data_IF_450217049624
#
_entry.id   IF_450217049624
#
_cell.length_a   1.000
_cell.length_b   1.000
_cell.length_c   1.000
_cell.angle_alpha   90.00
_cell.angle_beta   90.00
_cell.angle_gamma   90.00
#
_symmetry.space_group_name_H-M   'P 1'
#
loop_
_entity.id
_entity.type
_entity.pdbx_description
1 polymer ?
#
# COMPACT_ATOMS: atom_id res chain seq x y z
N UNK A 1 -44.26 7.57 -30.91
CA UNK A 1 -44.11 6.28 -30.19
C UNK A 1 -42.33 7.39 -29.78
N UNK A 2 -42.68 8.33 -29.07
CA UNK A 2 -41.66 9.47 -28.65
C UNK A 2 -40.76 8.49 -27.28
N UNK A 3 -39.18 8.14 -27.62
CA UNK A 3 -38.83 7.63 -26.59
C UNK A 3 -38.10 8.70 -25.94
N UNK A 4 -38.97 9.18 -24.58
CA UNK A 4 -38.31 10.31 -23.34
C UNK A 4 -36.81 9.72 -22.89
N UNK A 5 -36.09 10.22 -23.23
CA UNK A 5 -34.48 10.01 -23.01
C UNK A 5 -34.86 10.04 -21.55
N UNK A 6 -34.69 9.68 -20.67
CA UNK A 6 -34.53 10.62 -18.98
C UNK A 6 -33.43 11.17 -19.02
N UNK A 7 -33.15 12.26 -18.66
CA UNK A 7 -31.70 13.05 -18.26
C UNK A 7 -30.60 11.57 -17.17
N UNK A 8 -29.79 11.67 -17.30
CA UNK A 8 -28.84 11.04 -16.91
C UNK A 8 -28.38 11.59 -15.39
N UNK A 9 -29.00 11.45 -14.05
CA UNK A 9 -28.39 12.05 -13.07
C UNK A 9 -27.16 12.71 -13.00
N UNK A 10 -26.89 13.78 -12.94
CA UNK A 10 -26.11 14.28 -13.31
C UNK A 10 -25.41 14.46 -11.96
N UNK A 11 -24.62 13.84 -10.90
CA UNK A 11 -23.68 13.31 -9.53
C UNK A 11 -23.50 14.78 -9.48
N UNK A 12 -23.63 15.18 -8.16
CA UNK A 12 -23.57 16.45 -7.36
C UNK A 12 -22.45 16.42 -6.93
N UNK A 13 -21.27 17.44 -7.44
CA UNK A 13 -19.86 17.06 -6.87
C UNK A 13 -19.54 17.24 -5.49
N UNK A 14 -21.13 17.87 -4.74
CA UNK A 14 -20.92 18.19 -3.47
C UNK A 14 -21.03 16.66 -3.01
N UNK A 15 -21.79 15.74 -3.03
CA UNK A 15 -21.87 14.33 -2.67
C UNK A 15 -20.63 13.20 -2.87
N UNK A 16 -20.18 13.67 -3.94
CA UNK A 16 -18.40 13.16 -4.36
C UNK A 16 -17.86 13.67 -3.39
N UNK A 17 -17.61 15.10 -3.28
CA UNK A 17 -16.80 15.35 -2.33
C UNK A 17 -16.82 14.99 -0.34
N UNK A 18 -18.17 14.80 -0.12
CA UNK A 18 -18.88 13.80 0.80
C UNK A 18 -18.53 12.78 1.18
N UNK A 19 -18.33 11.84 0.41
CA UNK A 19 -18.03 10.86 0.50
C UNK A 19 -16.55 10.53 0.47
N UNK A 20 -15.63 11.43 -0.27
CA UNK A 20 -14.30 11.13 0.16
C UNK A 20 -13.53 11.67 1.53
N UNK A 21 -14.13 12.62 2.13
CA UNK A 21 -13.80 13.57 3.45
C UNK A 21 -14.49 12.44 4.31
N UNK A 22 -15.19 11.45 4.55
CA UNK A 22 -15.96 10.71 5.27
C UNK A 22 -14.67 9.63 5.55
N UNK A 23 -13.61 9.00 4.33
CA UNK A 23 -12.54 7.91 5.34
C UNK A 23 -11.36 8.65 6.03
N UNK A 24 -11.20 9.68 5.88
CA UNK A 24 -10.17 11.25 6.47
C UNK A 24 -11.25 10.96 7.74
N UNK A 25 -11.96 11.30 8.16
CA UNK A 25 -12.53 11.74 9.43
C UNK A 25 -12.42 10.24 10.50
N UNK A 26 -12.43 8.88 9.73
CA UNK A 26 -12.47 8.28 10.83
C UNK A 26 -11.20 7.46 10.97
N UNK A 27 -9.79 7.90 9.88
CA UNK A 27 -8.49 7.73 10.29
C UNK A 27 -7.94 8.65 11.47
N UNK A 28 -8.33 9.48 11.42
CA UNK A 28 -8.31 10.79 11.96
C UNK A 28 -9.16 10.81 13.59
N UNK A 29 -10.14 10.06 13.41
CA UNK A 29 -10.89 9.82 15.04
C UNK A 29 -9.95 8.79 16.08
N UNK A 30 -9.21 7.45 14.68
CA UNK A 30 -8.98 6.58 15.61
C UNK A 30 -7.14 7.49 15.84
N UNK A 31 -6.66 8.16 14.96
CA UNK A 31 -5.20 8.34 15.71
C UNK A 31 -5.15 9.55 16.94
N UNK A 32 -6.10 10.41 16.54
CA UNK A 32 -7.07 11.31 18.24
C UNK A 32 -7.44 10.57 19.05
N UNK A 33 -8.26 8.97 18.88
CA UNK A 33 -8.71 8.24 20.32
C UNK A 33 -7.35 7.16 20.63
N UNK A 34 -6.28 7.57 20.12
CA UNK A 34 -5.43 6.39 19.99
C UNK A 34 -4.15 7.46 21.19
N UNK A 35 -4.09 8.94 20.88
CA UNK A 35 -2.87 9.64 21.95
C UNK A 35 -3.63 10.60 22.58
N UNK A 36 -5.12 10.22 22.68
CA UNK A 36 -5.64 10.47 23.93
C UNK A 36 -6.03 9.67 24.65
N UNK A 37 -5.99 8.05 24.92
CA UNK A 37 -5.65 7.23 25.04
C UNK A 37 -4.23 6.85 25.98
N UNK A 38 -3.05 7.36 25.42
CA UNK A 38 -1.86 7.54 25.61
C UNK A 38 -1.82 8.44 26.72
N UNK A 39 -1.82 9.52 26.58
CA UNK A 39 -1.92 10.33 27.03
C UNK A 39 -2.46 10.74 28.49
N UNK A 40 -3.91 9.97 28.86
CA UNK A 40 -4.72 9.84 29.61
C UNK A 40 -3.94 8.34 30.50
N UNK A 41 -3.45 7.39 30.10
CA UNK A 41 -2.39 6.58 31.16
C UNK A 41 -0.88 7.25 31.32
N UNK A 42 -0.51 8.18 31.10
CA UNK A 42 0.90 8.65 31.49
C UNK A 42 0.60 9.18 32.58
N UNK A 43 -0.84 10.26 32.36
CA UNK A 43 -1.33 10.88 33.63
C UNK A 43 -1.90 9.85 34.84
N UNK A 44 -2.28 8.90 34.51
CA UNK A 44 -2.71 7.96 35.46
C UNK A 44 -1.54 7.49 36.50
N UNK A 45 -0.18 7.22 35.22
CA UNK A 45 1.24 7.06 35.88
C UNK A 45 1.48 7.87 36.43
N UNK A 46 1.62 9.16 36.02
CA UNK A 46 2.23 10.04 36.58
C UNK A 46 1.27 10.78 38.20
N UNK A 47 0.45 10.06 38.06
CA UNK A 47 -0.93 10.26 39.44
C UNK A 47 -0.98 9.31 40.58
N UNK A 48 -0.51 7.80 40.01
CA UNK A 48 -0.51 6.58 40.69
C UNK A 48 1.39 6.83 41.43
N UNK A 49 2.17 7.67 40.44
CA UNK A 49 3.28 7.94 40.90
C UNK A 49 3.31 9.16 42.69
N UNK A 50 2.67 10.21 42.28
CA UNK A 50 2.28 11.04 43.42
C UNK A 50 1.81 10.82 44.28
N UNK A 51 0.02 9.65 44.03
CA UNK A 51 0.17 8.86 45.34
C UNK A 51 0.75 7.93 46.37
N UNK A 52 2.19 7.32 45.35
CA UNK A 52 2.70 6.12 46.13
C UNK A 52 3.79 6.71 46.74
N UNK A 53 4.09 8.24 46.39
CA UNK A 53 5.30 9.39 46.97
C UNK A 53 4.07 9.75 48.29
N UNK A 54 3.17 10.48 48.67
CA UNK A 54 2.24 10.50 49.17
C UNK A 54 2.25 9.71 50.40
N UNK A 55 1.68 8.04 50.47
CA UNK A 55 1.39 7.09 50.98
C UNK A 55 2.85 6.73 51.44
N UNK A 56 3.91 6.98 50.76
CA UNK A 56 5.12 6.23 51.82
C UNK A 56 5.25 7.31 52.33
N UNK A 57 5.55 8.86 52.52
CA UNK A 57 5.68 9.93 53.83
C UNK A 57 4.66 9.65 54.74
N UNK A 58 3.26 9.37 54.43
CA UNK A 58 2.62 9.28 55.73
C UNK A 58 2.64 8.44 56.60
N UNK A 59 2.84 6.64 55.67
CA UNK A 59 3.33 5.74 56.91
C UNK A 59 4.51 5.90 57.19
N UNK A 60 5.68 6.36 56.72
CA UNK A 60 6.82 6.65 57.08
C UNK A 60 6.90 7.60 58.43
N UNK A 61 5.61 8.73 58.43
CA UNK A 61 5.63 9.54 59.10
C UNK A 61 4.82 8.92 60.58
N UNK A 62 3.56 7.94 60.49
CA UNK A 62 3.32 7.06 61.33
C UNK A 62 3.66 6.61 62.97
N UNK A 63 3.35 7.65 64.22
CA UNK A 63 3.88 7.04 65.13
C UNK A 63 3.73 5.08 65.50
N UNK A 64 4.74 4.79 65.99
CA UNK A 64 5.05 3.56 66.36
C UNK A 64 4.22 3.60 67.59
N UNK A 65 3.14 2.82 67.69
CA UNK A 65 2.20 2.86 68.84
C UNK A 65 2.99 1.78 69.60
N UNK A 66 3.55 2.89 70.86
CA UNK A 66 3.59 1.84 72.18
C UNK A 66 2.59 1.21 72.56
N UNK A 67 2.62 0.16 73.09
CA UNK A 67 1.90 -1.03 74.00
C UNK A 67 0.72 -1.87 73.38
N UNK A 68 1.35 -3.53 73.45
CA UNK A 68 0.33 -4.44 73.87
C UNK A 68 -0.65 -5.09 73.23
N UNK A 69 -0.53 -4.62 71.50
CA UNK A 69 -1.35 -5.53 70.52
C UNK A 69 -0.43 -5.73 69.60
N UNK A 70 0.40 -6.82 69.01
CA UNK A 70 0.89 -6.59 67.95
C UNK A 70 0.33 -7.00 66.82
N UNK A 71 -0.35 -5.91 66.26
CA UNK A 71 -0.61 -6.05 64.56
C UNK A 71 0.61 -5.93 63.98
N UNK A 72 1.15 -6.48 63.20
CA UNK A 72 2.39 -5.72 62.60
C UNK A 72 2.03 -4.46 61.93
N UNK A 73 3.14 -3.76 62.44
CA UNK A 73 2.36 -2.45 61.04
C UNK A 73 3.00 -2.85 60.00
N UNK A 74 2.24 -2.38 59.09
CA UNK A 74 2.38 -2.64 57.98
C UNK A 74 3.45 -1.47 57.58
N UNK A 75 4.60 -2.10 57.20
CA UNK A 75 6.05 -1.11 56.74
C UNK A 75 5.27 -0.62 55.41
N UNK A 76 5.68 0.58 55.39
CA UNK A 76 5.46 2.06 54.48
C UNK A 76 5.30 1.51 53.24
N UNK A 77 6.50 0.80 53.28
CA UNK A 77 6.60 -0.09 51.68
C UNK A 77 5.45 -0.88 51.46
N UNK A 78 4.96 -1.65 51.97
CA UNK A 78 3.85 -2.17 52.06
C UNK A 78 2.39 -1.61 51.82
N UNK A 79 2.12 -0.43 51.88
CA UNK A 79 1.05 0.14 51.26
C UNK A 79 1.21 0.82 50.19
N UNK A 80 2.42 0.95 49.82
CA UNK A 80 3.19 1.29 48.26
C UNK A 80 2.98 0.28 47.30
N UNK A 81 3.52 -0.70 47.72
CA UNK A 81 3.13 -2.07 46.83
C UNK A 81 1.96 -2.38 46.35
N UNK A 82 0.88 -2.34 47.58
CA UNK A 82 -0.61 -2.39 47.49
C UNK A 82 -1.22 -1.72 46.52
N UNK A 83 -0.70 -0.47 46.41
CA UNK A 83 -1.53 0.62 45.64
C UNK A 83 -1.03 0.36 44.28
N UNK A 84 0.18 0.16 43.99
CA UNK A 84 0.87 0.30 42.88
C UNK A 84 0.42 -1.44 42.32
N UNK A 85 -0.14 -2.76 42.77
CA UNK A 85 -0.53 -3.86 42.81
C UNK A 85 -2.16 -3.60 42.00
N UNK A 86 -2.57 -2.81 42.65
CA UNK A 86 -4.22 -2.79 42.42
C UNK A 86 -4.12 -1.72 41.22
N UNK A 87 -3.44 -0.93 41.01
CA UNK A 87 -3.38 0.14 39.96
C UNK A 87 -3.30 -0.96 38.51
N UNK A 88 -1.78 -1.41 38.99
CA UNK A 88 -1.57 -2.17 37.48
C UNK A 88 -1.91 -3.36 37.18
N UNK A 89 -2.64 -3.66 37.65
CA UNK A 89 -3.78 -4.77 37.32
C UNK A 89 -4.77 -4.16 36.85
N UNK A 90 -5.66 -2.95 37.17
CA UNK A 90 -6.96 -2.07 36.16
C UNK A 90 -6.19 -1.47 35.07
N UNK A 91 -5.09 -0.88 35.14
CA UNK A 91 -4.11 -0.73 33.75
C UNK A 91 -3.87 -1.77 32.63
N UNK A 92 -3.35 -2.95 33.29
CA UNK A 92 -3.28 -3.96 32.18
C UNK A 92 -4.62 -4.36 31.89
N UNK A 93 -5.34 -4.56 32.80
CA UNK A 93 -6.74 -4.99 32.24
C UNK A 93 -7.51 -4.10 30.97
N UNK A 94 -7.24 -2.45 31.32
CA UNK A 94 -8.00 -1.59 30.60
C UNK A 94 -6.82 -1.49 29.29
N UNK A 95 -5.11 -1.37 29.29
CA UNK A 95 -4.74 -1.38 27.91
C UNK A 95 -4.82 -3.32 27.06
N UNK A 96 -5.46 -4.16 27.70
CA UNK A 96 -5.31 -5.22 26.99
C UNK A 96 -7.07 -4.78 26.36
N UNK A 97 -7.49 -4.56 27.00
CA UNK A 97 -9.12 -4.53 26.43
C UNK A 97 -9.30 -3.15 25.28
N UNK A 98 -8.14 -2.39 25.14
CA UNK A 98 -8.20 -1.33 24.24
C UNK A 98 -7.29 -2.28 23.03
N UNK A 99 -6.14 -2.80 23.56
CA UNK A 99 -5.64 -3.67 22.43
C UNK A 99 -6.55 -4.40 21.48
N UNK A 100 -7.47 -5.03 22.19
CA UNK A 100 -8.32 -6.22 21.83
C UNK A 100 -9.44 -5.73 20.85
N UNK A 101 -9.84 -4.10 20.99
CA UNK A 101 -10.62 -3.38 20.54
C UNK A 101 -9.88 -3.06 18.99
N UNK A 102 -8.55 -2.71 18.90
CA UNK A 102 -7.99 -2.46 18.15
C UNK A 102 -7.44 -3.48 17.03
N UNK A 103 -7.46 -4.41 18.03
CA UNK A 103 -7.04 -6.19 17.31
C UNK A 103 -8.28 -6.13 16.18
N UNK A 104 -9.57 -6.17 16.79
CA UNK A 104 -10.57 -6.38 16.12
C UNK A 104 -11.07 -5.52 14.85
N UNK A 105 -10.42 -4.43 15.11
CA UNK A 105 -10.46 -3.09 13.98
C UNK A 105 -9.75 -3.95 12.86
N UNK A 106 -8.44 -3.68 13.18
CA UNK A 106 -7.30 -4.60 12.38
C UNK A 106 -8.10 -5.60 11.35
N UNK A 107 -8.87 -6.25 12.35
CA UNK A 107 -9.00 -7.73 11.61
C UNK A 107 -9.61 -7.45 10.67
N UNK A 108 -11.18 -6.37 10.91
CA UNK A 108 -11.57 -5.97 9.84
C UNK A 108 -11.31 -5.05 8.71
N UNK A 109 -10.31 -4.40 9.08
CA UNK A 109 -10.19 -3.72 7.70
C UNK A 109 -9.53 -4.69 6.84
N UNK A 110 -7.99 -5.52 7.31
CA UNK A 110 -7.48 -6.44 6.81
C UNK A 110 -8.67 -7.33 5.48
N UNK A 111 -9.68 -7.77 5.90
CA UNK A 111 -10.95 -8.34 5.13
C UNK A 111 -11.46 -7.15 4.58
N UNK A 112 -11.46 -6.25 4.66
CA UNK A 112 -12.09 -4.84 3.67
C UNK A 112 -11.09 -5.08 2.52
N UNK A 113 -9.73 -5.08 2.70
CA UNK A 113 -8.69 -4.96 2.16
C UNK A 113 -8.46 -6.33 1.43
N UNK A 114 -8.91 -7.41 1.71
CA UNK A 114 -8.80 -8.26 1.45
C UNK A 114 -10.30 -8.37 -0.16
N UNK A 115 -10.96 -8.02 0.24
CA UNK A 115 -12.40 -8.22 -0.55
C UNK A 115 -11.85 -7.11 -1.68
N UNK A 116 -11.40 -5.75 -1.88
CA UNK A 116 -11.19 -5.28 -2.93
C UNK A 116 -10.20 -5.77 -3.32
N UNK A 117 -9.32 -6.30 -3.09
CA UNK A 117 -8.21 -7.21 -3.74
C UNK A 117 -8.44 -8.26 -4.57
N UNK A 118 -9.59 -8.87 -3.98
CA UNK A 118 -10.54 -9.99 -4.73
C UNK A 118 -11.55 -9.47 -5.93
N UNK A 119 -11.77 -8.45 -5.52
CA UNK A 119 -13.28 -8.04 -6.07
C UNK A 119 -12.99 -7.16 -7.15
N UNK A 120 -11.86 -6.72 -7.24
CA UNK A 120 -11.39 -5.27 -7.88
C UNK A 120 -10.69 -5.93 -8.90
N UNK A 121 -9.16 -5.55 -8.22
CA UNK A 121 -8.05 -5.86 -8.64
C UNK A 121 -7.46 -7.53 -9.04
N UNK A 122 -8.03 -8.40 -9.08
CA UNK A 122 -7.46 -9.64 -9.81
C UNK A 122 -8.59 -9.83 -11.01
N UNK A 123 -10.05 -9.03 -10.98
CA UNK A 123 -10.33 -9.30 -12.68
C UNK A 123 -9.71 -8.03 -13.04
N UNK A 124 -8.99 -7.25 -13.12
CA UNK A 124 -8.25 -6.10 -13.85
C UNK A 124 -6.91 -7.25 -14.04
N UNK A 125 -6.39 -7.71 -12.98
CA UNK A 125 -5.10 -8.56 -13.76
C UNK A 125 -5.57 -9.31 -14.93
N UNK A 126 -6.63 -10.29 -14.21
CA UNK A 126 -7.43 -10.97 -15.72
C UNK A 126 -7.40 -10.08 -17.10
N UNK A 127 -8.01 -8.90 -17.16
CA UNK A 127 -8.15 -8.38 -18.31
C UNK A 127 -7.03 -8.17 -18.73
N UNK A 128 -6.08 -7.76 -17.71
CA UNK A 128 -4.20 -7.38 -18.20
C UNK A 128 -3.90 -8.72 -19.19
N UNK A 129 -4.00 -9.69 -18.72
CA UNK A 129 -3.60 -10.74 -19.57
C UNK A 129 -4.38 -10.98 -20.48
N UNK A 130 -5.54 -10.68 -20.76
CA UNK A 130 -6.08 -11.32 -22.01
C UNK A 130 -6.03 -9.68 -22.83
N UNK A 131 -5.83 -8.26 -22.32
CA UNK A 131 -5.26 -7.57 -23.15
C UNK A 131 -3.56 -7.96 -24.12
N UNK A 132 -2.47 -8.53 -23.05
CA UNK A 132 -1.60 -8.84 -23.52
C UNK A 132 -1.81 -10.11 -24.55
N UNK A 133 -2.57 -10.86 -24.22
CA UNK A 133 -2.92 -11.79 -25.09
C UNK A 133 -3.40 -11.41 -26.39
N UNK A 134 -4.08 -10.68 -26.48
CA UNK A 134 -4.73 -9.92 -27.54
C UNK A 134 -3.49 -8.93 -28.53
N UNK A 135 -2.59 -7.86 -27.80
CA UNK A 135 -1.60 -7.45 -28.26
C UNK A 135 -0.78 -8.30 -28.64
N UNK A 136 -0.39 -9.29 -28.27
CA UNK A 136 0.84 -10.65 -28.63
C UNK A 136 -0.09 -11.00 -29.75
N UNK A 137 -1.14 -11.34 -30.23
CA UNK A 137 -1.94 -12.17 -31.26
C UNK A 137 -2.07 -11.13 -32.32
N UNK A 138 -2.52 -9.67 -31.92
CA UNK A 138 -2.13 -8.65 -33.25
C UNK A 138 -0.70 -8.63 -33.98
N UNK A 139 -0.05 -8.53 -32.97
CA UNK A 139 1.44 -8.17 -33.37
C UNK A 139 2.08 -9.62 -34.08
N UNK A 140 1.86 -11.15 -33.47
CA UNK A 140 1.66 -11.99 -34.65
C UNK A 140 1.13 -11.97 -35.55
N UNK A 141 -0.18 -11.79 -35.54
CA UNK A 141 -0.68 -11.60 -37.42
C UNK A 141 -0.44 -10.59 -38.30
N UNK A 142 0.17 -9.30 -37.89
CA UNK A 142 0.59 -8.08 -38.37
C UNK A 142 1.92 -8.44 -39.02
N UNK A 143 2.60 -9.16 -38.30
CA UNK A 143 4.17 -9.99 -38.28
C UNK A 143 3.93 -10.88 -39.46
N UNK A 144 3.30 -11.87 -39.31
CA UNK A 144 2.84 -12.95 -40.36
C UNK A 144 2.69 -12.69 -41.47
N UNK A 145 1.45 -11.78 -41.49
CA UNK A 145 0.53 -11.77 -42.73
C UNK A 145 0.44 -10.35 -43.30
N UNK A 146 1.26 -9.29 -43.18
CA UNK A 146 1.43 -7.81 -43.21
C UNK A 146 3.22 -7.83 -43.37
N UNK A 147 4.04 -7.60 -42.06
CA UNK A 147 4.99 -7.15 -42.45
C UNK A 147 6.53 -8.32 -43.28
N UNK A 148 5.79 -9.24 -42.80
CA UNK A 148 6.87 -10.59 -43.62
C UNK A 148 6.86 -10.66 -45.20
N UNK A 149 5.63 -10.67 -45.42
CA UNK A 149 5.86 -10.58 -46.73
C UNK A 149 5.99 -9.25 -47.58
N UNK A 150 5.65 -8.19 -46.79
CA UNK A 150 6.35 -7.03 -47.32
C UNK A 150 7.61 -6.97 -47.09
N UNK A 151 8.59 -7.16 -45.89
CA UNK A 151 10.01 -7.49 -46.54
C UNK A 151 10.32 -8.37 -47.55
N UNK A 152 9.34 -9.65 -47.47
CA UNK A 152 10.10 -10.45 -48.63
C UNK A 152 9.99 -9.40 -50.02
N UNK A 153 8.87 -8.93 -50.30
CA UNK A 153 9.17 -8.11 -51.38
C UNK A 153 9.78 -6.95 -51.83
N UNK A 154 10.15 -6.64 -50.72
CA UNK A 154 11.17 -5.49 -50.73
C UNK A 154 12.53 -5.96 -51.05
N UNK A 155 12.90 -6.96 -50.24
CA UNK A 155 13.87 -7.15 -50.15
C UNK A 155 13.96 -8.52 -51.54
N UNK A 156 13.18 -9.06 -52.12
CA UNK A 156 13.56 -9.33 -53.28
C UNK A 156 13.77 -8.11 -54.37
N UNK A 157 13.14 -7.08 -54.44
CA UNK A 157 12.99 -5.74 -55.20
C UNK A 157 14.90 -5.47 -55.10
N UNK A 158 14.92 -5.35 -54.16
CA UNK A 158 16.29 -4.52 -53.58
C UNK A 158 17.39 -6.08 -54.45
N UNK A 159 17.43 -7.26 -54.05
CA UNK A 159 17.99 -8.02 -54.78
C UNK A 159 18.40 -8.07 -55.91
N UNK A 160 17.46 -8.24 -56.90
CA UNK A 160 16.86 -8.15 -58.53
C UNK A 160 17.94 -6.86 -58.20
N UNK A 161 17.80 -5.81 -58.47
CA UNK A 161 17.91 -4.24 -58.66
C UNK A 161 19.79 -4.48 -58.35
N UNK A 162 20.29 -4.97 -57.23
CA UNK A 162 21.68 -5.23 -57.35
C UNK A 162 22.36 -6.00 -58.65
N UNK A 163 21.43 -7.44 -58.11
CA UNK A 163 22.55 -8.02 -59.45
C UNK A 163 22.46 -7.55 -60.76
N UNK A 164 21.45 -6.53 -61.70
CA UNK A 164 21.45 -5.85 -62.41
C UNK A 164 22.44 -5.14 -62.36
N UNK A 165 22.82 -4.44 -61.31
CA UNK A 165 23.75 -2.90 -61.12
C UNK A 165 25.05 -3.74 -61.13
N UNK A 166 25.43 -5.21 -60.85
CA UNK A 166 26.86 -6.15 -61.30
C UNK A 166 26.88 -6.34 -62.44
N UNK A 167 25.65 -6.74 -62.79
CA UNK A 167 26.14 -7.19 -64.44
C UNK A 167 26.32 -6.18 -65.41
N UNK A 168 25.81 -4.50 -65.13
CA UNK A 168 26.15 -3.24 -65.82
C UNK A 168 27.23 -3.37 -65.41
N UNK A 169 27.77 -3.38 -63.99
CA UNK A 169 29.00 -2.30 -63.93
C UNK A 169 30.61 -3.92 -64.42
N UNK A 170 30.11 -4.73 -64.32
CA UNK A 170 31.04 -5.87 -65.08
C UNK A 170 31.34 -5.50 -66.90
N UNK A 171 29.80 -5.25 -67.04
CA UNK A 171 29.97 -5.20 -68.63
C UNK A 171 31.03 -3.77 -68.75
N UNK A 172 30.72 -3.15 -68.10
CA UNK A 172 31.44 -1.89 -68.02
C UNK A 172 33.09 -1.39 -68.04
N UNK A 173 33.33 -2.62 -67.04
CA UNK A 173 34.96 -3.14 -66.74
C UNK A 173 35.78 -3.68 -67.81
N UNK A 174 34.79 -4.70 -68.33
CA UNK A 174 35.28 -5.46 -69.56
C UNK A 174 35.79 -4.58 -70.69
N UNK A 175 34.67 -3.73 -70.91
CA UNK A 175 34.77 -2.47 -72.02
C UNK A 175 35.94 -1.54 -71.83
N UNK A 176 36.57 -1.32 -70.71
CA UNK A 176 37.65 -0.57 -70.12
C UNK A 176 39.07 -1.15 -70.41
N UNK A 177 38.92 -2.60 -70.69
CA UNK A 177 40.34 -3.26 -70.94
C UNK A 177 40.62 -3.41 -72.25
N UNK A 178 39.88 -3.21 -73.43
CA UNK A 178 40.45 -3.21 -74.78
C UNK A 178 40.42 -1.57 -75.18
N UNK A 179 40.41 -0.60 -74.19
CA UNK A 179 41.10 0.79 -74.42
C UNK A 179 42.38 0.99 -73.96
N UNK A 180 43.18 0.15 -73.08
CA UNK A 180 43.91 0.67 -72.29
C UNK A 180 45.44 -0.14 -72.82
N UNK A 181 45.27 -0.49 -74.17
CA UNK A 181 46.05 -1.32 -74.84
C UNK A 181 46.94 -0.76 -76.29
N UNK A 182 46.77 0.59 -76.13
CA UNK A 182 46.80 1.62 -77.20
C UNK A 182 47.52 2.81 -76.86
N UNK A 183 48.25 3.21 -76.06
CA UNK A 183 49.12 3.86 -75.38
C UNK A 183 50.79 3.64 -75.26
N UNK A 184 51.49 3.49 -76.70
CA UNK A 184 53.08 3.28 -76.41
C UNK A 184 53.80 3.99 -75.55
#
# INVERSE_FOLDING_TARGET
MDTQASPVPEADPREIQEAANAGDRARRTLVIGLVAVGLFLIGLVALLVVLSVDAYHTAAQAPTATEVYVVPAQSPGAAVISLLRDVAIVLVAFETLVIGLLAVVLILQVQALIGLLRDEIKPMLESVNDTVATVRGTTRFVSHHVVSPAIQAVGFLAGVRRVVQEIVTLGKSVKKKEEGDGEE
#
